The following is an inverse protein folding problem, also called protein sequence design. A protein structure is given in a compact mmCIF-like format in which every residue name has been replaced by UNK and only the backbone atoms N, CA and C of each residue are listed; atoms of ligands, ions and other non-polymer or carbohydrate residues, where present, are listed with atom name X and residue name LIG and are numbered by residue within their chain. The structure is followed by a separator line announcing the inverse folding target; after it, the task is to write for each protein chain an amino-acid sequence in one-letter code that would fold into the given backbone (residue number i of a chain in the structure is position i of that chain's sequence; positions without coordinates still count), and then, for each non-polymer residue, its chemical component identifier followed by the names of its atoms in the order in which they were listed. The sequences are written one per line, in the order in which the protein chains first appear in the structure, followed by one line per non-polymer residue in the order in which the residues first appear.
data_IF_767565305384
#
_entry.id   IF_767565305384
#
_cell.length_a   1.000
_cell.length_b   1.000
_cell.length_c   1.000
_cell.angle_alpha   90.00
_cell.angle_beta   90.00
_cell.angle_gamma   90.00
#
_symmetry.space_group_name_H-M   'P 1'
#
loop_
_entity.id
_entity.type
_entity.pdbx_description
1 polymer ?
#
# COMPACT_ATOMS: atom_id res chain seq x y z
N UNK A 1 -5.86 -20.25 -2.28
CA UNK A 1 -6.38 -19.11 -2.08
C UNK A 1 -5.44 -17.64 -2.76
N UNK A 2 -6.68 -16.79 -3.17
CA UNK A 2 -6.17 -15.61 -4.28
C UNK A 2 -5.50 -14.37 -2.67
N UNK A 3 -3.89 -14.16 -2.47
CA UNK A 3 -3.89 -13.20 -1.40
C UNK A 3 -3.53 -11.73 -1.77
N UNK A 4 -4.23 -10.67 -1.72
CA UNK A 4 -3.74 -9.64 -1.93
C UNK A 4 -2.10 -8.80 -0.55
N UNK A 5 -1.46 -8.35 -1.13
CA UNK A 5 -0.40 -8.01 -0.42
C UNK A 5 -0.43 -6.40 -0.37
N UNK A 6 -0.82 -5.21 0.26
CA UNK A 6 -0.98 -4.20 0.62
C UNK A 6 0.31 -3.78 1.59
N UNK A 7 1.47 -3.13 0.68
CA UNK A 7 2.75 -2.83 1.36
C UNK A 7 2.57 -1.58 2.05
N UNK A 8 2.76 -1.00 2.49
CA UNK A 8 2.82 0.32 3.08
C UNK A 8 3.51 1.18 4.06
N UNK A 9 3.93 2.63 4.64
CA UNK A 9 4.25 2.97 5.88
C UNK A 9 3.21 2.89 6.58
N UNK A 10 1.95 3.13 6.47
CA UNK A 10 1.06 3.27 7.30
C UNK A 10 0.93 4.60 8.67
N UNK A 11 1.53 5.20 8.05
CA UNK A 11 2.10 6.55 8.88
C UNK A 11 1.57 7.89 9.10
N UNK A 12 -0.02 7.76 9.65
CA UNK A 12 -1.23 6.21 10.33
C UNK A 12 -1.91 5.70 9.26
N UNK A 13 -2.27 4.68 9.42
CA UNK A 13 -3.27 4.12 8.69
C UNK A 13 -4.65 4.65 8.85
N UNK A 14 -4.91 4.59 7.53
CA UNK A 14 -6.43 5.58 7.47
C UNK A 14 -7.60 4.86 7.10
N UNK A 15 -8.95 5.19 6.50
CA UNK A 15 -10.09 5.12 6.06
C UNK A 15 -9.43 4.76 4.60
N UNK A 16 -8.68 5.86 4.44
CA UNK A 16 -8.49 5.89 2.48
C UNK A 16 -7.89 4.03 2.22
N UNK A 17 -6.54 3.32 2.61
CA UNK A 17 -6.52 2.34 2.85
C UNK A 17 -7.56 1.64 3.29
N UNK A 18 -8.00 1.21 4.04
CA UNK A 18 -8.95 0.38 4.23
C UNK A 18 -10.16 -0.02 3.10
N UNK A 19 -10.65 1.29 2.69
CA UNK A 19 -11.51 1.27 1.27
C UNK A 19 -10.65 0.84 -0.05
N UNK A 20 -9.59 1.07 -0.24
CA UNK A 20 -8.52 1.06 -1.14
C UNK A 20 -8.63 -0.70 -0.91
N UNK A 21 -8.82 -1.63 0.18
CA UNK A 21 -8.07 -2.59 0.63
C UNK A 21 -9.28 -3.57 0.55
N UNK A 22 -10.55 -3.32 0.85
CA UNK A 22 -11.91 -3.67 0.15
C UNK A 22 -12.44 -3.62 -1.00
N UNK A 23 -12.51 -2.33 -1.91
CA UNK A 23 -12.61 -1.82 -3.19
C UNK A 23 -11.63 -3.34 -4.33
N UNK A 24 -10.51 -2.98 -4.01
CA UNK A 24 -9.39 -4.08 -4.30
C UNK A 24 -10.08 -5.68 -4.46
N UNK A 25 -10.03 -6.01 -3.26
CA UNK A 25 -10.39 -7.66 -2.61
C UNK A 25 -11.75 -7.79 -3.65
N UNK A 26 -12.87 -7.15 -3.65
CA UNK A 26 -13.85 -7.64 -3.98
C UNK A 26 -13.92 -7.25 -5.78
N UNK A 27 -13.03 -6.23 -6.08
CA UNK A 27 -13.12 -5.97 -7.82
C UNK A 27 -12.48 -7.19 -8.38
N UNK A 28 -11.76 -7.87 -7.21
CA UNK A 28 -10.70 -8.94 -8.08
C UNK A 28 -11.40 -10.27 -7.55
N UNK A 29 -12.18 -10.12 -6.34
CA UNK A 29 -12.52 -11.67 -6.22
C UNK A 29 -11.35 -12.52 -4.82
N UNK A 30 -10.13 -11.42 -4.22
CA UNK A 30 -9.39 -11.67 -3.35
C UNK A 30 -10.12 -12.77 -2.11
N UNK A 31 -9.47 -13.66 -1.85
CA UNK A 31 -10.05 -14.16 -0.40
C UNK A 31 -9.80 -13.30 0.80
N UNK A 32 -8.88 -12.95 0.54
CA UNK A 32 -8.11 -11.97 1.97
C UNK A 32 -7.20 -10.41 1.32
N UNK A 33 -7.10 -9.84 2.10
CA UNK A 33 -5.74 -8.83 1.99
C UNK A 33 -4.86 -8.81 3.35
N UNK A 34 -3.35 -8.94 3.02
CA UNK A 34 -2.50 -8.64 3.71
C UNK A 34 -2.18 -8.04 4.14
N UNK A 35 -2.13 -6.75 5.55
CA UNK A 35 -1.42 -5.45 5.35
C UNK A 35 0.24 -5.59 5.55
N UNK A 36 1.16 -4.87 5.21
CA UNK A 36 2.13 -5.67 5.37
C UNK A 36 2.86 -4.13 6.14
N UNK A 37 3.24 -3.36 6.75
CA UNK A 37 3.32 -2.46 7.29
C UNK A 37 5.21 -2.56 7.58
N UNK A 38 6.27 -1.74 6.27
CA UNK A 38 7.28 -1.16 6.10
C UNK A 38 8.39 -0.56 7.41
N UNK A 39 9.15 -1.67 7.41
CA UNK A 39 9.71 -1.30 8.73
C UNK A 39 10.73 -0.21 8.12
N UNK A 40 11.47 -0.40 7.25
CA UNK A 40 12.84 0.54 6.69
C UNK A 40 12.41 0.72 5.45
N UNK A 41 11.47 1.76 4.65
CA UNK A 41 11.49 1.70 3.40
C UNK A 41 12.79 2.04 2.49
N UNK A 42 13.39 1.78 1.79
CA UNK A 42 14.22 2.13 1.23
C UNK A 42 14.41 3.75 0.80
N UNK A 43 13.21 3.96 0.36
CA UNK A 43 13.33 5.70 0.07
C UNK A 43 12.69 6.79 0.66
N UNK A 44 12.90 6.59 2.31
CA UNK A 44 12.41 7.46 2.87
C UNK A 44 13.66 7.92 4.12
N UNK A 45 14.15 8.98 4.41
CA UNK A 45 14.86 9.13 5.44
C UNK A 45 14.54 8.60 6.90
N UNK A 46 15.93 8.33 7.32
CA UNK A 46 15.37 7.76 8.63
C UNK A 46 15.00 8.67 9.98
N UNK A 47 13.99 8.51 10.62
CA UNK A 47 13.24 8.86 12.09
C UNK A 47 11.77 10.10 11.22
N UNK A 48 11.74 9.81 9.93
CA UNK A 48 10.43 10.49 9.04
C UNK A 48 8.87 9.89 9.29
N UNK A 49 9.16 8.61 10.20
CA UNK A 49 8.12 7.47 10.39
C UNK A 49 7.96 7.27 12.03
N UNK A 50 6.98 7.59 12.39
CA UNK A 50 6.75 6.90 13.81
C UNK A 50 7.37 5.29 13.76
N UNK A 51 7.56 5.05 15.36
CA UNK A 51 7.77 3.58 15.40
C UNK A 51 7.75 2.79 14.10
N UNK A 52 7.89 1.71 14.31
CA UNK A 52 7.65 0.53 13.27
C UNK A 52 6.57 -0.11 13.83
N UNK A 53 6.56 -0.50 15.31
CA UNK A 53 5.59 -1.31 15.91
C UNK A 53 4.37 -0.76 16.39
N UNK A 54 4.36 0.71 16.48
CA UNK A 54 3.26 1.52 16.72
C UNK A 54 2.33 1.82 15.42
N UNK A 55 3.10 1.73 14.60
CA UNK A 55 2.06 1.55 12.86
C UNK A 55 1.56 0.34 13.02
N UNK A 56 2.38 -0.56 12.91
CA UNK A 56 2.12 -2.58 13.03
C UNK A 56 0.69 -2.31 13.82
N UNK A 57 0.58 -1.68 15.36
CA UNK A 57 -0.47 -1.40 16.22
C UNK A 57 -1.62 -1.36 15.79
N UNK A 58 -1.29 0.58 15.07
CA UNK A 58 -2.76 1.08 14.82
C UNK A 58 -3.18 -0.23 13.36
N UNK A 59 -2.48 -0.16 12.75
CA UNK A 59 -3.06 -1.01 11.51
C UNK A 59 -3.77 -2.64 12.14
N UNK A 60 -3.19 -3.10 13.10
CA UNK A 60 -3.74 -4.14 13.39
C UNK A 60 -5.02 -3.90 14.09
N UNK A 61 -5.13 -2.54 15.04
CA UNK A 61 -6.43 -1.83 15.72
C UNK A 61 -7.46 -1.42 14.48
N UNK A 62 -7.62 -1.26 13.53
CA UNK A 62 -7.67 -0.83 12.51
C UNK A 62 -8.31 -1.64 11.21
N UNK A 63 -8.04 -2.94 11.54
CA UNK A 63 -8.61 -4.08 10.87
C UNK A 63 -9.33 -4.90 11.56
N UNK A 64 -9.37 -4.80 13.03
CA UNK A 64 -9.57 -5.84 14.13
C UNK A 64 -10.84 -6.23 13.84
N UNK A 65 -12.09 -5.83 13.34
CA UNK A 65 -13.82 -5.99 12.92
C UNK A 65 -14.05 -6.37 11.76
N UNK A 66 -12.79 -6.88 10.85
CA UNK A 66 -13.13 -7.16 9.58
C UNK A 66 -12.17 -8.44 9.04
N UNK A 67 -12.45 -9.41 9.03
CA UNK A 67 -11.96 -11.39 8.75
C UNK A 67 -11.30 -11.00 7.45
N UNK A 68 -11.73 -10.33 6.17
CA UNK A 68 -11.16 -10.19 5.32
C UNK A 68 -9.88 -9.98 5.42
N UNK A 69 -9.14 -9.13 6.52
CA UNK A 69 -8.15 -8.33 6.29
C UNK A 69 -7.11 -8.76 7.34
N UNK A 70 -6.22 -8.69 7.41
CA UNK A 70 -4.90 -9.49 7.83
C UNK A 70 -3.84 -8.36 7.89
N UNK A 71 -3.31 -8.72 9.21
CA UNK A 71 -1.29 -8.05 8.54
C UNK A 71 -0.45 -9.29 9.10
N UNK A 72 0.37 -8.85 8.38
CA UNK A 72 1.95 -9.64 8.96
C UNK A 72 3.13 -8.57 9.39
N UNK A 73 3.90 -9.04 10.05
CA UNK A 73 4.76 -8.45 10.54
C UNK A 73 6.25 -8.90 10.05
N UNK A 74 6.21 -9.86 8.79
CA UNK A 74 7.40 -9.89 8.44
C UNK A 74 8.60 -9.26 7.75
N UNK A 75 7.89 -7.58 7.86
CA UNK A 75 9.22 -6.67 7.46
C UNK A 75 9.37 -6.22 8.79
N UNK A 76 8.92 -5.81 9.94
CA UNK A 76 9.04 -5.82 11.20
C UNK A 76 9.69 -6.70 12.12
N UNK A 77 9.80 -7.89 11.75
CA UNK A 77 10.94 -8.46 11.99
C UNK A 77 12.11 -8.94 11.25
N UNK A 78 11.85 -8.89 10.48
CA UNK A 78 13.29 -8.96 9.58
C UNK A 78 14.31 -8.17 10.22
N UNK A 79 15.69 -7.77 9.88
CA UNK A 79 16.55 -7.12 9.68
C UNK A 79 17.04 -5.83 8.63
N UNK A 80 17.09 -5.25 8.42
CA UNK A 80 17.37 -4.70 7.42
C UNK A 80 17.06 -3.45 6.76
N UNK A 81 17.09 -3.52 5.45
CA UNK A 81 15.98 -2.26 4.52
C UNK A 81 14.70 -3.52 3.97
N UNK A 82 13.54 -3.15 3.90
CA UNK A 82 12.01 -3.56 3.68
C UNK A 82 11.95 -3.90 1.93
N UNK A 83 12.73 -4.65 1.05
CA UNK A 83 12.69 -4.86 -0.38
C UNK A 83 11.62 -6.06 -0.14
N UNK A 84 10.43 -5.27 -1.47
CA UNK A 84 9.51 -6.23 -1.77
C UNK A 84 10.10 -7.31 -1.89
N UNK A 85 11.07 -7.95 -2.60
CA UNK A 85 11.81 -9.04 -3.22
C UNK A 85 11.58 -9.96 -1.96
N UNK A 86 12.11 -9.68 -1.28
CA UNK A 86 12.72 -10.77 0.39
C UNK A 86 11.39 -10.49 0.83
N UNK A 87 10.27 -9.85 0.62
CA UNK A 87 8.88 -9.95 1.62
C UNK A 87 7.98 -10.62 0.63
N UNK A 88 8.16 -10.57 0.00
CA UNK A 88 7.36 -11.79 -1.60
C UNK A 88 7.95 -13.06 -0.98
N UNK A 89 9.03 -13.45 -1.64
CA UNK A 89 9.59 -14.95 -1.62
C UNK A 89 9.42 -15.36 0.27
N UNK A 90 9.40 -14.66 1.24
CA UNK A 90 8.69 -15.03 2.54
C UNK A 90 7.44 -15.20 2.48
N UNK A 91 6.82 -14.72 1.71
CA UNK A 91 5.30 -14.83 2.13
C UNK A 91 4.76 -16.02 0.99
N UNK A 92 5.19 -16.10 -0.32
CA UNK A 92 5.27 -17.57 -0.98
C UNK A 92 5.55 -18.88 -0.33
N UNK A 93 6.87 -18.84 0.86
CA UNK A 93 7.05 -19.56 1.76
C UNK A 93 6.04 -19.98 2.89
N UNK A 94 5.43 -19.34 3.33
CA UNK A 94 4.89 -19.00 4.39
C UNK A 94 3.39 -19.34 3.89
N UNK A 95 2.60 -18.97 2.84
CA UNK A 95 1.86 -19.37 2.51
C UNK A 95 1.37 -20.72 1.35
N UNK A 96 2.80 -21.15 1.18
CA UNK A 96 2.68 -22.40 -0.21
C UNK A 96 2.63 -21.72 -1.27
N UNK A 97 2.88 -22.80 -2.37
CA UNK A 97 2.94 -22.52 -3.32
C UNK A 97 1.95 -22.56 -4.66
N UNK A 98 0.33 -23.11 -3.91
CA UNK A 98 -1.05 -22.72 -3.85
C UNK A 98 -1.25 -21.52 -4.18
N UNK A 99 -0.92 -20.70 -3.39
CA UNK A 99 -1.32 -19.20 -2.69
C UNK A 99 -0.80 -18.55 -4.19
N UNK A 100 -1.70 -17.93 -4.73
CA UNK A 100 -1.73 -16.98 -5.51
C UNK A 100 -1.85 -15.55 -4.92
N UNK A 101 -0.95 -14.67 -5.01
CA UNK A 101 -0.23 -13.57 -4.84
C UNK A 101 -0.74 -12.45 -6.08
N UNK A 102 -1.22 -11.73 -5.14
CA UNK A 102 -1.56 -9.96 -5.93
C UNK A 102 -0.69 -8.92 -5.12
N UNK A 103 0.33 -8.48 -5.76
CA UNK A 103 0.79 -7.15 -5.09
C UNK A 103 0.07 -5.89 -5.52
N UNK A 104 -0.66 -5.40 -4.55
CA UNK A 104 -1.00 -3.97 -4.75
C UNK A 104 -0.11 -2.91 -4.21
N UNK A 105 -0.54 -2.20 -5.50
CA UNK A 105 0.78 -1.19 -5.50
C UNK A 105 -0.13 0.32 -6.14
N UNK A 106 0.14 1.75 -5.59
CA UNK A 106 0.11 2.96 -6.31
C UNK A 106 0.57 2.54 -7.51
N UNK A 107 -0.08 3.44 -8.34
CA UNK A 107 0.56 4.03 -9.69
C UNK A 107 1.80 4.73 -9.47
N UNK A 108 2.03 5.95 -8.66
CA UNK A 108 3.28 6.11 -8.49
C UNK A 108 4.17 5.71 -7.77
N UNK A 109 3.95 4.87 -7.04
CA UNK A 109 5.33 3.88 -6.46
C UNK A 109 5.33 2.56 -7.92
N UNK A 110 4.67 2.20 -8.69
CA UNK A 110 4.37 1.47 -9.97
C UNK A 110 5.24 2.26 -10.87
N UNK A 111 5.45 3.43 -11.11
CA UNK A 111 6.21 4.44 -12.28
C UNK A 111 7.50 3.87 -11.92
N UNK A 112 7.87 4.11 -10.22
CA UNK A 112 9.47 3.69 -10.46
C UNK A 112 9.76 2.39 -9.95
N UNK A 113 8.76 1.11 -10.37
CA UNK A 113 9.06 -0.12 -10.45
C UNK A 113 10.61 -0.46 -10.94
N UNK A 114 11.22 0.02 -12.31
CA UNK A 114 12.06 -0.61 -12.58
C UNK A 114 13.58 -0.19 -11.91
N UNK A 115 13.67 0.84 -11.10
CA UNK A 115 14.13 0.97 -10.01
C UNK A 115 14.17 -0.08 -8.70
N UNK A 116 13.56 -0.66 -8.57
CA UNK A 116 13.30 -1.90 -7.62
C UNK A 116 14.38 -2.72 -7.34
N UNK A 117 14.64 -3.41 -5.99
CA UNK A 117 15.72 -4.47 -6.09
C UNK A 117 14.99 -5.97 -7.19
N UNK A 118 15.78 -6.36 -7.99
CA UNK A 118 15.14 -7.51 -8.57
C UNK A 118 13.51 -7.65 -9.41
N UNK A 119 13.18 -6.50 -10.12
CA UNK A 119 12.41 -6.33 -10.57
C UNK A 119 11.21 -7.10 -11.46
N UNK A 120 12.94 -7.80 -12.24
CA UNK A 120 12.00 -8.90 -13.20
C UNK A 120 11.82 -10.41 -12.47
N UNK A 121 12.41 -10.73 -11.40
CA UNK A 121 12.13 -11.58 -10.29
C UNK A 121 10.96 -11.27 -9.95
N UNK A 122 10.85 -10.20 -9.42
CA UNK A 122 9.12 -9.87 -8.93
C UNK A 122 7.79 -10.07 -9.17
N UNK A 123 8.41 -9.73 -10.99
CA UNK A 123 7.32 -9.81 -12.01
C UNK A 123 6.80 -11.55 -12.28
N UNK A 124 7.40 -12.22 -11.99
CA UNK A 124 7.61 -14.15 -11.86
C UNK A 124 7.06 -14.53 -10.54
N UNK A 125 6.93 -13.64 -9.56
CA UNK A 125 6.68 -14.50 -8.49
C UNK A 125 5.33 -14.13 -7.39
N UNK A 126 4.46 -12.91 -8.54
CA UNK A 126 3.32 -12.58 -7.74
C UNK A 126 2.54 -11.68 -9.06
N UNK A 127 1.74 -11.36 -8.87
CA UNK A 127 0.42 -10.43 -9.91
C UNK A 127 0.64 -9.28 -9.71
N UNK A 128 1.02 -8.11 -10.34
CA UNK A 128 0.67 -6.83 -10.03
C UNK A 128 -0.67 -6.21 -10.64
N UNK A 129 -1.11 -5.92 -9.26
CA UNK A 129 -2.14 -5.23 -9.62
C UNK A 129 -1.98 -3.53 -9.32
N UNK A 130 -1.77 -2.48 -10.41
CA UNK A 130 -1.61 -1.19 -9.98
C UNK A 130 -3.11 -0.19 -10.29
N UNK A 131 -3.01 0.16 -8.83
CA UNK A 131 -3.86 1.01 -8.54
C UNK A 131 -3.89 2.38 -9.16
N UNK A 132 -5.01 3.25 -9.12
CA UNK A 132 -5.69 4.65 -9.61
C UNK A 132 -4.79 5.70 -8.50
N UNK A 133 -4.14 6.76 -9.02
CA UNK A 133 -3.96 7.76 -7.78
C UNK A 133 -4.41 9.03 -8.31
N UNK A 134 -4.83 10.04 -7.06
CA UNK A 134 -5.32 10.96 -8.06
C UNK A 134 -4.17 11.85 -8.34
N UNK A 135 -5.01 12.63 -9.61
CA UNK A 135 -3.50 13.20 -9.88
C UNK A 135 -2.55 12.84 -11.57
N UNK A 136 -2.47 11.12 -11.56
CA UNK A 136 -1.76 10.43 -11.93
C UNK A 136 -2.80 9.85 -12.98
N UNK A 137 -2.41 9.33 -14.21
CA UNK A 137 -3.03 8.67 -15.53
C UNK A 137 -2.25 7.45 -15.82
N UNK A 138 -3.19 6.20 -16.49
CA UNK A 138 -2.61 5.24 -16.40
C UNK A 138 -1.94 5.13 -17.72
N UNK A 139 -1.97 5.61 -19.03
CA UNK A 139 -1.63 6.30 -19.91
C UNK A 139 -0.03 6.62 -19.59
N UNK A 140 0.89 7.05 -19.00
CA UNK A 140 2.03 6.72 -18.30
C UNK A 140 2.55 5.22 -17.89
N UNK A 141 1.76 4.73 -17.89
CA UNK A 141 2.42 3.26 -18.22
C UNK A 141 3.17 2.74 -19.42
N UNK A 142 3.00 3.13 -20.32
CA UNK A 142 3.20 3.01 -21.58
C UNK A 142 4.79 3.97 -21.91
N UNK A 143 5.71 4.46 -21.35
CA UNK A 143 6.50 4.75 -20.99
C UNK A 143 7.67 4.27 -20.05
N UNK A 144 6.83 3.32 -18.96
CA UNK A 144 7.62 2.26 -18.36
C UNK A 144 8.39 1.34 -18.65
N UNK A 145 9.99 1.48 -18.46
CA UNK A 145 10.23 -0.32 -19.16
C UNK A 145 10.26 -1.16 -18.16
N UNK A 146 10.45 -2.03 -19.25
CA UNK A 146 10.06 -3.75 -18.18
C UNK A 146 8.56 -3.77 -18.80
N UNK A 147 7.73 -3.29 -19.10
CA UNK A 147 6.38 -3.28 -19.28
C UNK A 147 6.02 -4.06 -20.48
N UNK A 148 5.05 -4.79 -20.80
CA UNK A 148 5.00 -5.26 -22.53
C UNK A 148 4.19 -3.64 -23.21
N UNK A 149 3.84 -3.76 -24.20
CA UNK A 149 3.67 -2.90 -25.01
C UNK A 149 1.78 -3.15 -24.40
N UNK A 150 1.05 -1.81 -23.65
CA UNK A 150 -0.08 -1.97 -23.68
C UNK A 150 -1.04 -1.23 -24.40
N UNK A 151 -2.16 -1.62 -24.85
CA UNK A 151 -2.35 -0.46 -25.83
C UNK A 151 -2.86 1.00 -25.61
N UNK A 152 -2.21 1.93 -25.60
CA UNK A 152 -2.56 3.16 -25.52
C UNK A 152 -4.03 3.65 -25.31
N UNK A 153 -4.95 3.42 -26.52
CA UNK A 153 -6.21 3.32 -25.99
C UNK A 153 -7.40 2.89 -25.13
N UNK A 154 -6.80 1.53 -24.63
CA UNK A 154 -7.14 0.92 -23.64
C UNK A 154 -7.08 1.23 -22.04
N UNK A 155 -5.79 2.36 -21.92
CA UNK A 155 -5.11 2.98 -20.98
C UNK A 155 -5.92 4.39 -20.84
N UNK A 156 -6.00 5.31 -22.26
CA UNK A 156 -6.86 6.50 -21.93
C UNK A 156 -8.56 5.87 -21.44
N UNK A 157 -9.03 4.63 -21.48
CA UNK A 157 -10.38 4.22 -21.97
C UNK A 157 -10.33 3.94 -20.08
N UNK A 158 -9.46 3.57 -19.53
CA UNK A 158 -8.88 3.21 -17.87
C UNK A 158 -9.03 4.91 -17.28
N UNK A 159 -8.89 5.75 -18.45
CA UNK A 159 -8.30 7.17 -17.69
C UNK A 159 -10.07 8.03 -17.80
N UNK A 160 -10.42 7.28 -18.81
CA UNK A 160 -11.38 8.42 -19.01
C UNK A 160 -12.59 7.85 -18.30
N UNK A 161 -12.48 6.71 -17.16
CA UNK A 161 -13.62 5.65 -16.19
C UNK A 161 -14.45 4.79 -17.18
N UNK A 162 -14.45 4.69 -18.94
CA UNK A 162 -15.05 3.93 -19.39
C UNK A 162 -15.21 3.03 -19.01
N UNK A 163 -14.06 2.33 -19.00
CA UNK A 163 -13.87 0.89 -18.25
C UNK A 163 -13.12 0.99 -16.62
N UNK A 164 -12.80 0.16 -15.90
CA UNK A 164 -12.30 0.14 -14.78
C UNK A 164 -11.09 -0.47 -14.06
N UNK A 165 -11.15 -1.55 -15.42
CA UNK A 165 -10.03 -2.69 -15.69
C UNK A 165 -9.21 -2.99 -16.96
N UNK A 166 -8.10 -2.96 -16.92
CA UNK A 166 -7.53 -4.04 -18.09
C UNK A 166 -6.22 -5.02 -17.07
N UNK A 167 -6.14 -6.08 -17.92
CA UNK A 167 -5.53 -7.08 -17.57
C UNK A 167 -4.36 -7.24 -19.14
N UNK A 168 -2.84 -6.99 -18.39
CA UNK A 168 -1.92 -7.13 -18.97
C UNK A 168 -0.77 -8.44 -19.34
N UNK A 169 -0.36 -9.50 -20.28
CA UNK A 169 1.10 -10.12 -19.77
C UNK A 169 1.88 -9.39 -19.37
N UNK A 170 2.45 -9.94 -18.27
CA UNK A 170 3.47 -9.62 -17.57
C UNK A 170 4.17 -10.59 -17.18
N UNK A 171 5.21 -10.68 -17.55
CA UNK A 171 5.97 -11.92 -16.68
C UNK A 171 4.96 -13.36 -16.72
N UNK A 172 5.27 -14.15 -15.73
CA UNK A 172 3.97 -15.54 -16.14
C UNK A 172 2.81 -15.18 -14.75
N UNK A 173 2.78 -13.86 -14.37
CA UNK A 173 2.15 -13.24 -13.46
C UNK A 173 0.59 -12.86 -13.80
N UNK A 174 1.09 -11.88 -14.56
CA UNK A 174 0.45 -10.78 -15.58
C UNK A 174 0.28 -9.36 -14.37
N UNK A 175 -0.18 -8.37 -15.41
CA UNK A 175 -0.27 -7.12 -14.61
C UNK A 175 -1.58 -6.91 -14.88
N UNK A 176 -2.65 -6.28 -13.77
CA UNK A 176 -3.64 -5.69 -13.74
C UNK A 176 -3.48 -4.39 -13.41
N UNK A 177 -4.14 -2.93 -14.31
CA UNK A 177 -4.76 -1.73 -13.78
C UNK A 177 -6.31 -1.89 -13.51
N UNK A 178 -6.12 -1.07 -12.09
CA UNK A 178 -7.46 -1.20 -11.42
C UNK A 178 -7.91 -0.04 -11.37
N UNK A 179 -8.77 1.21 -11.86
CA UNK A 179 -9.75 2.25 -11.59
C UNK A 179 -10.12 2.32 -9.94
N UNK A 180 -9.70 2.85 -8.98
CA UNK A 180 -10.65 2.52 -8.30
C UNK A 180 -11.02 4.52 -7.39
N UNK A 181 -12.47 4.25 -6.81
CA UNK A 181 -12.72 5.56 -6.36
C UNK A 181 -11.81 6.35 -5.78
N UNK A 182 -11.88 7.65 -6.00
CA UNK A 182 -10.75 8.32 -5.20
C UNK A 182 -10.71 8.40 -3.60
N UNK A 183 -9.93 8.47 -3.13
CA UNK A 183 -9.51 8.68 -1.48
C UNK A 183 -9.40 9.70 -1.03
N UNK A 184 -10.08 11.08 -0.68
CA UNK A 184 -9.71 12.24 -0.77
C UNK A 184 -8.14 11.97 0.84
N UNK A 185 -8.59 11.33 1.45
CA UNK A 185 -7.64 11.06 2.86
C UNK A 185 -6.53 10.95 2.71
N UNK A 186 -5.06 11.20 3.45
CA UNK A 186 -3.84 11.40 3.03
C UNK A 186 -3.28 11.39 4.57
N UNK A 187 -2.42 10.20 4.73
CA UNK A 187 -1.23 10.48 6.00
C UNK A 187 -0.83 11.81 6.16
N UNK A 188 -0.27 12.51 5.24
CA UNK A 188 0.15 13.60 5.48
C UNK A 188 -0.80 14.72 5.97
N UNK A 189 -1.76 14.61 5.79
CA UNK A 189 -2.99 15.49 6.34
C UNK A 189 -3.19 15.13 7.61
N UNK A 190 -3.80 14.17 7.88
CA UNK A 190 -3.84 13.63 9.21
C UNK A 190 -2.69 14.03 10.40
N UNK A 191 -1.37 13.48 10.09
CA UNK A 191 -0.27 14.41 10.67
C UNK A 191 0.00 15.67 10.73
N UNK A 192 -0.26 16.49 9.94
CA UNK A 192 -0.78 18.13 10.13
C UNK A 192 -1.59 18.42 11.13
N UNK A 193 -2.85 17.80 10.87
CA UNK A 193 -4.07 17.87 11.96
C UNK A 193 -3.66 17.49 13.18
N UNK A 194 -2.81 16.82 13.62
CA UNK A 194 -2.52 16.53 14.84
C UNK A 194 -1.82 17.26 15.68
N UNK A 195 -0.82 17.80 14.87
CA UNK A 195 0.40 19.05 15.33
C UNK A 195 -0.70 20.34 15.21
N UNK A 196 -2.01 20.61 15.02
CA UNK A 196 -2.77 21.70 14.80
C UNK A 196 -3.58 21.92 16.04
N UNK A 197 -3.85 20.26 16.67
CA UNK A 197 -4.62 19.68 17.47
C UNK A 197 -6.03 20.10 16.41
N UNK A 198 -6.11 19.65 14.93
CA UNK A 198 -7.64 19.66 14.57
C UNK A 198 -8.46 18.28 14.31
N UNK A 199 -9.48 18.22 14.40
CA UNK A 199 -10.29 17.05 14.41
C UNK A 199 -10.16 16.21 13.10
N UNK A 200 -9.65 14.71 13.50
CA UNK A 200 -9.24 13.55 12.70
C UNK A 200 -10.74 12.94 12.63
N UNK A 201 -12.16 13.26 12.80
CA UNK A 201 -13.06 12.32 12.37
C UNK A 201 -13.61 12.17 10.97
N UNK A 202 -13.84 11.15 10.81
CA UNK A 202 -13.94 9.93 9.44
C UNK A 202 -12.42 9.98 8.65
N UNK A 203 -11.20 10.44 9.47
CA UNK A 203 -10.02 10.03 8.44
C UNK A 203 -9.84 8.94 8.92
N UNK A 204 -9.32 8.74 10.05
CA UNK A 204 -9.50 7.25 10.94
C UNK A 204 -10.24 6.47 11.31
N UNK A 205 -10.55 5.31 11.64
CA UNK A 205 -10.60 4.37 12.87
C UNK A 205 -10.71 5.23 14.23
N UNK A 206 -11.85 4.67 14.68
CA UNK A 206 -11.80 5.68 16.34
C UNK A 206 -10.45 4.92 17.42
N UNK A 207 -10.44 3.41 16.97
CA UNK A 207 -9.44 2.99 17.39
C UNK A 207 -8.03 3.65 17.63
N UNK A 208 -7.43 3.37 16.24
CA UNK A 208 -6.75 4.11 15.76
C UNK A 208 -6.02 5.77 16.30
N UNK A 209 -7.31 6.91 16.21
CA UNK A 209 -7.56 7.76 16.82
C UNK A 209 -6.71 8.18 17.98
N UNK A 210 -7.82 7.05 19.01
CA UNK A 210 -7.48 7.00 20.70
C UNK A 210 -6.10 6.19 20.63
N UNK A 211 -5.27 5.61 20.03
CA UNK A 211 -4.12 4.77 19.86
C UNK A 211 -3.18 6.10 19.94
N UNK A 212 -3.55 7.09 18.67
CA UNK A 212 -2.57 8.26 18.31
C UNK A 212 -2.04 8.87 19.92
N UNK A 213 -3.43 9.38 20.08
CA UNK A 213 -3.46 10.42 21.53
C UNK A 213 -2.97 10.26 22.42
N UNK A 214 -3.16 8.64 22.82
CA UNK A 214 -2.72 7.73 23.74
C UNK A 214 -1.15 7.75 24.03
N UNK A 215 -0.80 7.37 22.75
CA UNK A 215 0.90 7.72 22.81
C UNK A 215 1.43 8.40 22.52
N UNK A 216 0.70 9.86 22.05
CA UNK A 216 1.27 11.24 21.79
C UNK A 216 2.11 11.09 20.39
N UNK A 217 1.37 10.15 19.42
CA UNK A 217 2.17 10.19 18.29
C UNK A 217 1.88 11.12 17.09
N UNK A 218 2.71 11.69 16.25
CA UNK A 218 2.48 12.82 15.46
C UNK A 218 2.48 14.32 16.20
N UNK A 219 2.81 14.56 17.46
CA UNK A 219 2.18 15.87 17.80
C UNK A 219 4.34 16.23 17.80
N UNK A 220 4.30 17.40 17.75
CA UNK A 220 5.75 18.10 17.87
C UNK A 220 6.45 18.01 19.37
N UNK A 221 7.37 17.41 19.86
CA UNK A 221 8.01 17.86 20.76
C UNK A 221 8.06 19.18 21.31
N UNK A 222 7.19 19.48 22.10
CA UNK A 222 7.39 20.99 23.24
C UNK A 222 8.29 21.27 23.86
N UNK A 223 9.38 20.67 23.55
CA UNK A 223 10.18 20.48 24.46
C UNK A 223 11.95 21.01 24.30
N UNK A 224 11.37 21.22 22.66
CA UNK A 224 12.67 21.92 21.77
C UNK A 224 12.42 23.44 21.80
N UNK A 225 11.74 24.36 22.26
CA UNK A 225 11.45 25.76 22.04
C UNK A 225 12.37 26.79 23.52
N UNK A 226 13.28 25.20 24.73
CA UNK A 226 13.77 26.14 25.85
C UNK A 226 15.28 25.84 25.58
N UNK A 227 16.24 26.16 24.73
CA UNK A 227 17.24 26.06 24.66
C UNK A 227 18.19 26.96 23.88
#
# INVERSE_FOLDING_TARGET
MRLGLLGGSFNPVHNGHLAIARQAREALGLDQILFIPTKHPPHKPNGSLAPAQDRYEMVRLAIASDPSLAISDVEIRRPGKSYSIDTVRLLQQEYGAQTQLFFLIGLDAFLDFPSWREPRTLLELCRFVVLSRPGLLFRSLSTVPLLPPIPVPSLMDLDAERISRIEAPLGTQGLICLKLPPSAVSASDIRTRIRQGLPMANLLPPSVESYILQHHLYQEDRNRTNS
#
